data_IF_324536242471
#
_entry.id   IF_324536242471
#
_cell.length_a   1.000
_cell.length_b   1.000
_cell.length_c   1.000
_cell.angle_alpha   90.00
_cell.angle_beta   90.00
_cell.angle_gamma   90.00
#
_symmetry.space_group_name_H-M   'P 1'
#
loop_
_entity.id
_entity.type
_entity.pdbx_description
1 polymer ?
#
# COMPACT_ATOMS: atom_id res chain seq x y z
N UNK A 1 -6.66 -45.04 18.18
CA UNK A 1 -5.51 -44.42 17.99
C UNK A 1 -5.56 -43.84 16.47
N UNK A 2 -5.80 -44.74 15.47
CA UNK A 2 -5.41 -44.21 14.35
C UNK A 2 -6.37 -42.85 13.75
N UNK A 3 -7.70 -42.48 14.12
CA UNK A 3 -8.62 -41.32 13.92
C UNK A 3 -7.92 -40.47 14.55
N UNK A 4 -7.10 -40.37 15.68
CA UNK A 4 -6.41 -38.87 16.30
C UNK A 4 -5.40 -38.15 15.23
N UNK A 5 -4.40 -39.59 14.63
CA UNK A 5 -3.37 -38.96 13.67
C UNK A 5 -3.76 -37.98 12.66
N UNK A 6 -4.66 -38.48 12.07
CA UNK A 6 -5.68 -37.45 11.20
C UNK A 6 -6.21 -36.47 11.54
N UNK A 7 -6.58 -36.57 12.59
CA UNK A 7 -7.38 -35.01 13.08
C UNK A 7 -6.19 -33.88 12.87
N UNK A 8 -4.96 -34.24 13.80
CA UNK A 8 -3.89 -33.46 14.20
C UNK A 8 -3.44 -33.42 12.69
N UNK A 9 -3.42 -34.18 11.85
CA UNK A 9 -2.75 -34.26 10.52
C UNK A 9 -3.54 -32.75 10.00
N UNK A 10 -4.89 -32.23 10.23
CA UNK A 10 -6.33 -32.00 9.65
C UNK A 10 -5.88 -30.74 10.10
N UNK A 11 -5.32 -30.51 11.25
CA UNK A 11 -5.35 -29.42 12.26
C UNK A 11 -3.79 -28.36 11.46
N UNK A 12 -2.96 -28.85 11.39
CA UNK A 12 -1.75 -28.53 11.24
C UNK A 12 -1.89 -27.72 9.36
N UNK A 13 -2.66 -28.49 8.21
CA UNK A 13 -3.05 -27.39 7.46
C UNK A 13 -3.70 -26.42 7.52
N UNK A 14 -4.59 -25.60 8.41
CA UNK A 14 -5.41 -24.79 8.56
C UNK A 14 -4.84 -23.78 8.84
N UNK A 15 -3.48 -23.75 9.33
CA UNK A 15 -2.96 -23.13 10.03
C UNK A 15 -1.50 -22.07 8.98
N UNK A 16 -1.42 -22.58 7.67
CA UNK A 16 -0.62 -21.67 7.39
C UNK A 16 -1.40 -20.82 5.66
N UNK A 17 -2.74 -20.41 5.85
CA UNK A 17 -3.83 -19.59 4.91
C UNK A 17 -4.10 -19.18 5.60
N UNK A 18 -3.33 -17.50 5.67
CA UNK A 18 -3.59 -16.48 6.28
C UNK A 18 -2.54 -15.36 5.88
N UNK A 19 -2.18 -15.95 4.50
CA UNK A 19 -1.53 -14.49 3.64
C UNK A 19 -2.09 -13.37 3.58
N UNK A 20 -1.77 -12.04 3.88
CA UNK A 20 -2.33 -10.77 3.84
C UNK A 20 -2.50 -10.58 2.86
N UNK A 21 -4.06 -10.34 1.88
CA UNK A 21 -3.83 -9.70 0.62
C UNK A 21 -2.54 -8.63 0.41
N UNK A 22 -1.52 -8.72 -0.28
CA UNK A 22 -0.82 -7.54 -0.58
C UNK A 22 -1.33 -6.67 -1.51
N UNK A 23 -1.98 -5.54 -1.00
CA UNK A 23 -2.69 -4.39 -1.82
C UNK A 23 -1.32 -3.67 -1.81
N UNK A 24 -1.19 -3.58 -3.49
CA UNK A 24 -0.21 -2.73 -4.15
C UNK A 24 -0.11 -0.86 -3.75
N UNK A 25 0.49 -0.05 -3.90
CA UNK A 25 0.30 1.05 -3.57
C UNK A 25 -0.78 1.89 -4.34
N UNK A 26 -0.32 1.19 -5.85
CA UNK A 26 -1.54 2.18 -6.67
C UNK A 26 -2.60 1.47 -6.76
N UNK A 27 -2.69 0.17 -5.93
CA UNK A 27 -4.15 -0.18 -5.78
C UNK A 27 -4.66 0.71 -4.25
N UNK A 28 -3.75 0.79 -3.05
CA UNK A 28 -4.25 1.67 -1.85
C UNK A 28 -4.72 2.86 -2.37
N UNK A 29 -3.67 3.60 -3.71
CA UNK A 29 -4.21 4.87 -4.06
C UNK A 29 -5.46 4.86 -4.68
N UNK A 30 -5.93 3.77 -5.18
CA UNK A 30 -7.31 3.36 -6.44
C UNK A 30 -8.46 3.61 -5.22
N UNK A 31 -8.05 2.82 -3.85
CA UNK A 31 -8.94 2.45 -2.93
C UNK A 31 -9.46 3.92 -2.23
N UNK A 32 -8.81 5.08 -1.75
CA UNK A 32 -8.78 6.14 -1.32
C UNK A 32 -9.23 7.19 -1.86
N UNK A 33 -9.85 7.05 -3.78
CA UNK A 33 -10.21 7.85 -4.43
C UNK A 33 -9.19 8.64 -5.09
N UNK A 34 -7.79 8.11 -5.01
CA UNK A 34 -6.78 8.83 -5.62
C UNK A 34 -6.56 8.60 -6.89
N UNK A 35 -5.77 8.89 -7.99
CA UNK A 35 -5.11 8.49 -8.83
C UNK A 35 -3.54 8.55 -8.93
N UNK A 36 -3.14 6.91 -9.37
CA UNK A 36 -1.78 6.78 -9.30
C UNK A 36 -1.46 7.44 -10.23
N UNK A 37 -0.29 8.43 -10.51
CA UNK A 37 0.17 8.52 -11.37
C UNK A 37 2.10 9.30 -11.10
N UNK A 38 2.73 9.60 -12.39
CA UNK A 38 4.14 10.12 -12.24
C UNK A 38 4.32 11.54 -11.87
N UNK A 39 5.04 11.71 -11.17
CA UNK A 39 5.12 13.43 -10.83
C UNK A 39 6.55 13.69 -11.58
N UNK A 40 7.15 14.88 -11.73
CA UNK A 40 7.89 15.40 -11.73
C UNK A 40 8.93 16.18 -10.88
N UNK A 41 8.72 15.42 -9.77
CA UNK A 41 9.64 15.96 -8.44
C UNK A 41 9.27 15.06 -7.32
N UNK A 42 10.54 15.22 -6.49
CA UNK A 42 10.48 13.63 -5.25
C UNK A 42 9.82 14.21 -4.12
N UNK A 43 9.18 14.77 -4.19
CA UNK A 43 7.91 15.27 -3.43
C UNK A 43 6.49 14.75 -3.87
N UNK A 44 6.26 14.94 -5.02
CA UNK A 44 4.99 14.20 -5.28
C UNK A 44 3.71 14.71 -4.91
N UNK A 45 2.97 13.73 -4.47
CA UNK A 45 1.88 14.49 -4.01
C UNK A 45 1.90 14.28 -2.40
N UNK A 46 2.97 13.71 -1.79
CA UNK A 46 2.95 13.59 -0.65
C UNK A 46 2.81 14.58 0.79
N UNK A 47 2.51 14.29 1.99
CA UNK A 47 2.26 15.22 2.92
C UNK A 47 3.70 15.47 3.55
N UNK A 48 3.81 16.56 3.27
CA UNK A 48 5.51 17.11 3.22
C UNK A 48 5.42 18.71 4.06
N UNK A 49 6.10 18.63 4.59
CA UNK A 49 6.14 20.33 4.87
C UNK A 49 7.25 21.12 4.33
N UNK A 50 8.24 20.45 3.15
CA UNK A 50 8.64 21.23 2.34
C UNK A 50 8.13 21.42 1.69
N UNK A 51 8.70 22.51 1.25
CA UNK A 51 8.61 23.30 -0.06
C UNK A 51 8.53 22.76 -1.54
N UNK A 52 7.82 23.00 -2.03
CA UNK A 52 8.01 22.22 -3.64
C UNK A 52 9.29 22.43 -4.35
N UNK A 53 10.19 23.61 -3.45
CA UNK A 53 11.59 24.05 -4.07
C UNK A 53 12.42 23.41 -3.67
N UNK A 54 12.52 22.99 -2.55
CA UNK A 54 13.45 21.54 -1.87
C UNK A 54 13.01 20.55 -2.52
N UNK A 55 12.26 20.07 -3.60
CA UNK A 55 12.22 18.74 -4.12
C UNK A 55 13.34 18.93 -4.74
N UNK A 56 13.88 17.25 -5.01
CA UNK A 56 14.52 16.88 -5.86
C UNK A 56 13.73 16.65 -7.42
N UNK A 57 14.30 17.20 -8.69
CA UNK A 57 14.07 17.26 -10.08
C UNK A 57 13.71 15.55 -10.31
N UNK A 58 13.07 14.81 -10.12
CA UNK A 58 12.96 13.35 -10.17
C UNK A 58 11.87 13.19 -10.84
N UNK A 59 11.69 12.20 -11.99
CA UNK A 59 10.27 11.25 -11.83
C UNK A 59 9.42 10.23 -10.61
N UNK A 60 8.85 10.75 -10.07
CA UNK A 60 7.97 9.94 -8.75
C UNK A 60 6.72 9.12 -9.02
N UNK A 61 6.52 7.96 -9.27
CA UNK A 61 5.62 7.54 -9.10
C UNK A 61 4.20 7.62 -7.64
N UNK A 62 3.70 8.32 -7.48
CA UNK A 62 2.70 7.91 -6.34
C UNK A 62 1.26 8.54 -6.70
N UNK A 63 0.79 8.18 -5.56
CA UNK A 63 -1.14 8.68 -5.38
C UNK A 63 -0.96 10.32 -6.05
N UNK A 64 -1.65 10.52 -6.91
CA UNK A 64 -2.40 12.21 -6.61
C UNK A 64 -4.00 12.11 -6.21
N UNK A 65 -4.29 12.81 -4.60
CA UNK A 65 -5.07 12.68 -4.09
C UNK A 65 -6.02 14.14 -3.61
N UNK A 66 -5.76 15.06 -4.85
CA UNK A 66 -6.98 15.97 -5.49
C UNK A 66 -6.38 17.36 -4.65
N UNK A 67 -7.08 17.78 -3.69
CA UNK A 67 -7.25 18.64 -2.70
C UNK A 67 -6.92 18.09 -1.73
N UNK A 68 -6.18 17.01 -1.13
CA UNK A 68 -5.91 15.96 -0.14
C UNK A 68 -4.40 15.79 -0.68
N UNK A 69 -3.46 15.30 0.81
CA UNK A 69 -2.46 14.85 0.19
C UNK A 69 -2.12 13.18 1.00
N UNK A 70 -1.12 12.42 -0.10
CA UNK A 70 -0.87 11.20 0.30
C UNK A 70 -0.20 10.82 1.12
N UNK A 71 -0.52 10.03 2.46
CA UNK A 71 0.93 9.92 3.42
C UNK A 71 1.62 8.85 3.46
N UNK A 72 1.77 7.77 2.03
CA UNK A 72 2.15 6.73 2.16
C UNK A 72 0.67 5.90 2.06
N UNK A 73 -0.18 5.60 2.72
CA UNK A 73 -1.13 4.95 3.04
C UNK A 73 -2.69 4.80 2.50
N UNK A 74 -2.55 6.68 2.67
CA UNK A 74 -4.10 7.33 2.53
C UNK A 74 -3.91 8.36 2.32
N UNK A 75 -5.12 8.75 1.57
CA UNK A 75 -5.73 10.95 1.47
C UNK A 75 -5.92 10.96 2.41
N UNK A 76 -5.54 12.33 2.72
CA UNK A 76 -5.33 13.18 4.04
C UNK A 76 -5.22 14.61 4.11
#
# INVERSE_FOLDING_TARGET
MKLIIIMLMLFLIISCTQRAPTTTPEQACANQGGTWRTFGDSCADFCTNASRAQCAQVLTDSCDCNEECWNGTECI
#
